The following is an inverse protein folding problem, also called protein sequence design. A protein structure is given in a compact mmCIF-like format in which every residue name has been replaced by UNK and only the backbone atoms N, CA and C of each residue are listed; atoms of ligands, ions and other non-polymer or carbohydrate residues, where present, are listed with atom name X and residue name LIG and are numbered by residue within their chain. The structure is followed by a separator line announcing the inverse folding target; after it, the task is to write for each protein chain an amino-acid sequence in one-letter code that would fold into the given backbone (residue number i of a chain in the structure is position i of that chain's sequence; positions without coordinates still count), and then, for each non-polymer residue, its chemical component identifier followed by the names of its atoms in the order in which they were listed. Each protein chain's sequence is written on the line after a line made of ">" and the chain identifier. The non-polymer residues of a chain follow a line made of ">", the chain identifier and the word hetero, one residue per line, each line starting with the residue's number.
data_IF_164931529287
#
_entry.id   IF_164931529287
#
_cell.length_a   1.000
_cell.length_b   1.000
_cell.length_c   1.000
_cell.angle_alpha   90.00
_cell.angle_beta   90.00
_cell.angle_gamma   90.00
#
_symmetry.space_group_name_H-M   'P 1'
#
loop_
_entity.id
_entity.type
_entity.pdbx_description
1 polymer ?
#
# COMPACT_ATOMS: atom_id res chain seq x y z
N UNK A 1 41.83 -2.78 14.21
CA UNK A 1 41.65 -3.93 14.27
C UNK A 1 39.81 -4.61 14.13
N UNK A 2 39.73 -4.96 13.53
CA UNK A 2 38.14 -5.28 13.22
C UNK A 2 37.55 -6.78 13.22
N UNK A 3 37.43 -6.85 14.69
CA UNK A 3 36.78 -8.00 15.40
C UNK A 3 35.52 -8.41 14.15
N UNK A 4 35.91 -9.71 13.64
CA UNK A 4 35.25 -10.63 12.72
C UNK A 4 34.43 -11.58 13.96
N UNK A 5 33.78 -10.86 14.55
CA UNK A 5 32.82 -12.20 15.70
C UNK A 5 31.93 -13.17 14.44
N UNK A 6 32.06 -14.33 14.25
CA UNK A 6 31.38 -15.13 13.20
C UNK A 6 29.96 -14.79 13.67
N UNK A 7 29.19 -14.86 12.46
CA UNK A 7 27.75 -14.96 12.15
C UNK A 7 27.14 -16.28 12.80
N UNK A 8 27.16 -16.86 13.72
CA UNK A 8 26.76 -17.74 14.95
C UNK A 8 25.19 -17.35 15.50
N UNK A 9 23.83 -17.92 14.81
CA UNK A 9 23.18 -17.51 15.15
C UNK A 9 21.99 -16.44 15.23
N UNK A 10 22.52 -15.25 14.15
CA UNK A 10 21.71 -14.17 13.55
C UNK A 10 20.67 -14.44 12.51
N UNK A 11 19.55 -15.17 12.30
CA UNK A 11 18.27 -14.92 11.56
C UNK A 11 17.96 -13.43 11.28
N UNK A 12 17.73 -13.26 9.60
CA UNK A 12 17.18 -12.16 9.30
C UNK A 12 15.75 -12.81 9.02
N UNK A 13 14.80 -11.73 9.29
CA UNK A 13 13.15 -12.11 8.78
C UNK A 13 12.51 -12.56 10.01
N UNK A 14 11.40 -13.20 9.23
CA UNK A 14 9.86 -13.98 10.66
C UNK A 14 11.17 -15.24 11.44
N UNK A 15 10.83 -15.22 12.24
CA UNK A 15 11.35 -16.26 13.51
C UNK A 15 11.17 -17.82 12.46
N UNK A 16 12.11 -18.82 12.37
CA UNK A 16 11.69 -19.85 11.68
C UNK A 16 12.09 -21.30 12.39
N UNK A 17 11.70 -20.82 13.85
CA UNK A 17 12.40 -22.17 14.61
C UNK A 17 13.20 -22.09 15.78
N UNK A 18 13.47 -23.42 16.54
CA UNK A 18 14.54 -23.52 17.10
C UNK A 18 15.78 -24.50 16.64
N UNK A 19 16.47 -23.86 15.75
CA UNK A 19 17.30 -24.97 15.51
C UNK A 19 18.38 -24.90 16.13
N UNK A 20 18.79 -25.83 16.66
CA UNK A 20 19.44 -26.20 18.14
C UNK A 20 20.93 -25.22 18.11
N UNK A 21 21.28 -24.42 18.87
CA UNK A 21 22.16 -23.75 19.36
C UNK A 21 21.71 -23.03 20.75
N UNK A 22 22.45 -23.46 21.70
CA UNK A 22 21.76 -23.65 23.05
C UNK A 22 22.54 -21.88 23.29
N UNK A 23 21.06 -21.11 23.75
CA UNK A 23 21.58 -19.71 23.77
C UNK A 23 20.68 -19.01 22.80
N UNK A 24 19.44 -18.35 23.44
CA UNK A 24 19.07 -17.22 22.88
C UNK A 24 19.29 -16.52 20.94
N UNK A 25 18.79 -17.54 20.31
CA UNK A 25 18.82 -16.91 18.60
C UNK A 25 18.32 -14.97 18.72
N UNK A 26 19.07 -14.95 17.69
CA UNK A 26 19.13 -13.45 17.93
C UNK A 26 18.11 -13.30 16.52
N UNK A 27 17.19 -12.69 16.38
CA UNK A 27 16.19 -11.83 15.32
C UNK A 27 16.73 -10.85 14.94
N UNK A 28 17.29 -10.55 13.28
CA UNK A 28 16.97 -9.16 13.19
C UNK A 28 15.85 -8.95 12.11
N UNK A 29 14.69 -8.22 12.78
CA UNK A 29 14.00 -7.40 11.75
C UNK A 29 14.46 -6.29 10.92
N UNK A 30 13.73 -6.10 9.75
CA UNK A 30 14.22 -5.27 8.90
C UNK A 30 13.73 -3.70 9.40
N UNK A 31 12.95 -3.22 10.31
CA UNK A 31 12.41 -2.18 11.07
C UNK A 31 13.03 -1.80 12.13
N UNK A 32 13.95 -2.70 12.93
CA UNK A 32 14.93 -3.26 13.99
C UNK A 32 16.26 -2.31 13.77
N UNK A 33 16.62 -1.70 14.29
CA UNK A 33 18.18 -1.16 14.13
C UNK A 33 19.18 -2.55 15.06
N UNK A 34 18.81 -3.45 16.07
CA UNK A 34 19.43 -3.93 16.81
C UNK A 34 18.67 -5.29 16.80
N UNK A 35 19.42 -6.34 17.44
CA UNK A 35 19.07 -7.69 17.17
C UNK A 35 18.20 -7.70 18.05
N UNK A 36 16.80 -8.43 18.19
CA UNK A 36 15.76 -8.93 19.04
C UNK A 36 16.24 -10.21 19.72
N UNK A 37 16.17 -10.27 21.30
CA UNK A 37 16.02 -11.69 21.37
C UNK A 37 14.66 -11.64 22.33
N UNK A 38 14.16 -13.19 22.08
CA UNK A 38 13.06 -13.56 22.61
C UNK A 38 13.22 -13.51 24.37
N UNK A 39 11.88 -13.02 24.69
CA UNK A 39 11.60 -13.11 26.48
C UNK A 39 11.99 -14.36 26.84
N UNK A 40 12.21 -14.01 28.17
CA UNK A 40 12.99 -15.39 29.07
C UNK A 40 11.24 -16.76 29.06
N UNK A 41 10.15 -16.41 28.68
CA UNK A 41 8.87 -16.87 28.62
C UNK A 41 8.40 -16.89 26.89
N UNK A 42 9.44 -17.37 26.02
CA UNK A 42 8.73 -16.79 24.51
C UNK A 42 8.13 -18.25 24.40
N UNK A 43 7.65 -18.33 23.96
CA UNK A 43 6.97 -19.63 23.11
C UNK A 43 7.25 -19.69 21.51
N UNK A 44 8.13 -21.02 21.02
CA UNK A 44 8.66 -21.01 19.76
C UNK A 44 7.66 -22.00 19.03
N UNK A 45 6.99 -22.19 19.56
CA UNK A 45 5.65 -22.93 18.90
C UNK A 45 4.82 -21.86 18.60
N UNK A 46 4.52 -21.40 19.40
CA UNK A 46 3.35 -19.78 19.52
C UNK A 46 3.75 -19.29 17.87
N UNK A 47 5.32 -18.91 17.81
CA UNK A 47 5.85 -17.70 16.61
C UNK A 47 6.16 -18.85 15.71
N UNK A 48 6.32 -20.19 16.07
CA UNK A 48 6.38 -21.45 14.44
C UNK A 48 5.11 -20.88 13.60
N UNK A 49 3.98 -21.35 14.45
CA UNK A 49 2.44 -20.76 13.72
C UNK A 49 2.32 -19.74 13.06
N UNK A 50 2.39 -18.63 13.48
CA UNK A 50 2.38 -16.73 13.93
C UNK A 50 3.64 -16.99 12.37
N UNK A 51 4.82 -17.87 12.23
CA UNK A 51 5.23 -17.60 10.56
C UNK A 51 4.58 -18.05 9.44
N UNK A 52 3.33 -19.03 9.52
CA UNK A 52 2.57 -19.60 8.45
C UNK A 52 1.87 -18.22 8.13
N UNK A 53 0.87 -18.37 6.81
CA UNK A 53 0.27 -17.37 6.43
C UNK A 53 -0.85 -17.79 6.75
N UNK A 54 -1.70 -16.99 7.00
CA UNK A 54 -3.44 -17.07 7.31
C UNK A 54 -3.97 -17.67 6.38
N UNK A 55 -5.03 -18.34 6.65
CA UNK A 55 -6.18 -19.02 6.04
C UNK A 55 -7.13 -17.80 4.83
N UNK A 56 -6.75 -16.70 5.92
CA UNK A 56 -8.05 -15.23 6.17
C UNK A 56 -6.61 -14.60 5.36
N UNK A 57 -8.08 -13.88 4.05
CA UNK A 57 -7.31 -12.70 3.17
C UNK A 57 -7.82 -11.21 3.69
N UNK A 58 -7.42 -10.12 3.59
CA UNK A 58 -7.46 -9.11 3.42
C UNK A 58 -8.00 -8.35 2.49
N UNK A 59 -9.34 -7.78 2.17
CA UNK A 59 -9.76 -6.77 1.49
C UNK A 59 -10.27 -5.43 1.85
N UNK A 60 -9.80 -4.54 1.09
CA UNK A 60 -10.36 -3.50 1.36
C UNK A 60 -11.79 -3.17 0.65
N UNK A 61 -12.78 -2.62 2.16
CA UNK A 61 -13.94 -2.03 2.10
C UNK A 61 -14.33 -1.13 1.34
N UNK A 62 -14.14 -0.23 2.19
CA UNK A 62 -14.21 1.59 2.66
C UNK A 62 -12.88 2.09 2.63
N UNK A 63 -13.24 3.47 2.12
CA UNK A 63 -12.12 4.64 2.51
C UNK A 63 -12.77 5.86 2.93
N UNK A 64 -11.82 6.23 4.11
CA UNK A 64 -12.24 7.36 4.77
C UNK A 64 -11.40 8.18 4.06
N UNK A 65 -12.08 9.77 4.15
CA UNK A 65 -11.32 10.49 3.60
C UNK A 65 -11.02 10.79 2.14
N UNK A 66 -10.53 12.11 1.72
CA UNK A 66 -9.95 12.63 0.75
C UNK A 66 -8.84 13.32 1.08
N UNK A 67 -7.59 13.15 -0.27
CA UNK A 67 -6.42 13.77 -0.05
C UNK A 67 -6.96 15.33 -0.57
N UNK A 68 -6.61 16.00 0.90
CA UNK A 68 -6.49 17.61 0.26
C UNK A 68 -4.68 17.82 -0.02
N UNK A 69 -5.15 17.97 -1.20
CA UNK A 69 -3.25 18.71 -1.40
C UNK A 69 -3.53 19.60 -0.67
N UNK A 70 -2.45 20.34 0.28
CA UNK A 70 -2.52 21.20 0.59
C UNK A 70 -1.72 22.47 0.61
N UNK A 71 -1.32 22.21 -0.83
CA UNK A 71 -0.59 23.25 -1.50
C UNK A 71 -1.43 24.90 -1.88
N UNK A 72 -0.79 25.82 -1.94
CA UNK A 72 -1.89 26.95 -1.91
C UNK A 72 -2.28 27.38 -3.23
N UNK A 73 -1.55 26.68 -4.18
CA UNK A 73 -2.78 26.84 -5.46
C UNK A 73 -4.01 26.50 -5.35
N UNK A 74 -4.24 27.05 -6.62
CA UNK A 74 -6.18 25.91 -6.42
C UNK A 74 -5.95 24.65 -7.00
N UNK A 75 -5.93 24.18 -5.51
CA UNK A 75 -5.32 22.03 -6.01
C UNK A 75 -6.85 22.06 -6.93
N UNK A 76 -6.23 21.40 -8.30
CA UNK A 76 -6.92 20.94 -8.98
C UNK A 76 -7.92 19.94 -8.57
N UNK A 77 -8.88 20.17 -8.48
CA UNK A 77 -9.72 19.51 -7.27
C UNK A 77 -9.75 17.94 -7.37
N UNK A 78 -9.16 17.62 -6.37
CA UNK A 78 -9.23 16.21 -6.00
C UNK A 78 -10.16 15.34 -5.78
N UNK A 79 -11.63 15.72 -6.33
CA UNK A 79 -12.69 15.39 -6.40
C UNK A 79 -13.25 15.62 -7.35
N UNK A 80 -14.21 14.54 -8.36
CA UNK A 80 -14.48 15.07 -9.23
C UNK A 80 -16.12 14.14 -9.14
N UNK A 81 -17.02 14.91 -10.16
CA UNK A 81 -18.15 13.95 -10.16
C UNK A 81 -18.78 13.34 -11.39
N UNK A 82 -19.27 12.22 -11.88
CA UNK A 82 -19.37 12.20 -13.37
C UNK A 82 -20.59 11.80 -13.70
N UNK A 83 -20.53 12.18 -15.45
CA UNK A 83 -22.35 12.33 -15.34
C UNK A 83 -23.01 11.34 -16.14
N UNK A 84 -22.59 10.28 -15.42
CA UNK A 84 -23.78 9.00 -15.19
C UNK A 84 -24.83 8.86 -14.21
N UNK A 85 -25.85 8.08 -14.84
CA UNK A 85 -26.66 8.04 -14.14
C UNK A 85 -26.83 8.11 -12.35
N UNK A 86 -25.51 7.62 -11.64
CA UNK A 86 -25.55 7.21 -10.58
C UNK A 86 -24.55 8.52 -9.98
N UNK A 87 -24.46 9.51 -10.52
CA UNK A 87 -23.97 10.84 -10.05
C UNK A 87 -22.59 10.40 -9.25
N UNK A 88 -21.61 9.65 -9.61
CA UNK A 88 -20.61 8.89 -8.98
C UNK A 88 -19.59 9.74 -9.18
N UNK A 89 -18.87 9.70 -7.83
CA UNK A 89 -17.75 10.62 -6.96
C UNK A 89 -16.40 10.01 -7.06
N UNK A 90 -15.57 10.74 -7.79
CA UNK A 90 -13.81 10.23 -7.78
C UNK A 90 -13.37 11.40 -6.83
N UNK A 91 -12.31 10.24 -6.25
CA UNK A 91 -11.34 11.18 -5.90
C UNK A 91 -9.98 10.01 -5.19
N UNK A 92 -9.27 10.89 -4.58
CA UNK A 92 -7.69 10.17 -4.50
C UNK A 92 -7.83 10.29 -3.04
N UNK A 93 -6.87 9.05 -2.25
CA UNK A 93 -6.39 8.47 -1.30
C UNK A 93 -5.21 7.60 -1.19
N UNK A 94 -4.10 8.53 -0.16
CA UNK A 94 -2.63 8.02 -0.33
C UNK A 94 -2.41 7.53 -1.92
N UNK A 95 -2.51 6.22 -2.36
CA UNK A 95 -1.63 5.58 -3.28
C UNK A 95 -3.28 4.95 -4.00
N UNK A 96 -4.20 5.54 -3.91
CA UNK A 96 -5.44 4.78 -4.34
C UNK A 96 -6.84 5.81 -4.87
N UNK A 97 -7.12 5.20 -6.18
CA UNK A 97 -7.64 6.44 -6.54
C UNK A 97 -9.33 5.51 -6.75
N UNK A 98 -10.63 5.85 -6.11
CA UNK A 98 -11.58 5.87 -5.23
C UNK A 98 -12.84 5.98 -6.52
N UNK A 99 -13.77 5.17 -6.74
CA UNK A 99 -14.61 5.71 -7.40
C UNK A 99 -16.18 5.48 -6.74
N UNK A 100 -17.05 6.48 -5.61
CA UNK A 100 -17.98 6.07 -5.01
C UNK A 100 -19.40 6.41 -5.72
N UNK A 101 -20.01 5.52 -5.13
CA UNK A 101 -21.09 5.86 -5.77
C UNK A 101 -22.52 5.86 -4.03
N UNK A 102 -22.49 7.20 -4.20
CA UNK A 102 -23.95 8.14 -3.16
C UNK A 102 -25.14 6.98 -3.02
N UNK A 103 -25.42 6.35 -3.86
CA UNK A 103 -27.11 5.91 -3.86
C UNK A 103 -26.89 4.31 -3.43
N UNK A 104 -25.98 3.69 -3.58
CA UNK A 104 -25.62 2.63 -2.73
C UNK A 104 -24.86 2.41 -1.76
N UNK A 105 -23.89 3.48 -1.90
CA UNK A 105 -23.36 3.40 -0.73
C UNK A 105 -21.90 2.16 -0.46
N UNK A 106 -21.75 2.23 -2.32
CA UNK A 106 -20.62 0.98 -2.28
C UNK A 106 -19.40 1.91 -3.35
N UNK A 107 -18.16 1.61 -2.79
CA UNK A 107 -16.87 1.58 -3.37
C UNK A 107 -16.44 0.70 -4.21
N UNK A 108 -15.34 1.36 -5.09
CA UNK A 108 -14.87 0.16 -6.53
C UNK A 108 -13.37 1.33 -6.04
N UNK A 109 -12.32 -0.03 -6.88
CA UNK A 109 -10.99 1.37 -6.27
C UNK A 109 -10.17 0.81 -7.45
N UNK A 110 -8.98 1.64 -7.84
CA UNK A 110 -8.12 1.53 -8.53
C UNK A 110 -6.60 1.89 -7.67
N UNK A 111 -5.66 0.41 -8.23
CA UNK A 111 -4.65 0.21 -7.73
C UNK A 111 -3.27 0.20 -8.40
N UNK A 112 -3.15 1.14 -9.18
CA UNK A 112 -2.36 0.75 -9.74
C UNK A 112 -1.05 1.41 -9.46
N UNK A 113 -1.36 2.53 -8.49
CA UNK A 113 0.14 3.24 -8.37
C UNK A 113 0.75 2.21 -6.94
N UNK A 114 2.16 2.99 -6.84
CA UNK A 114 2.63 2.32 -5.69
C UNK A 114 3.16 3.32 -4.52
N UNK A 115 3.12 4.66 -4.82
CA UNK A 115 3.51 5.61 -4.05
C UNK A 115 2.17 6.85 -4.50
N UNK A 116 2.20 8.06 -3.62
CA UNK A 116 1.04 8.54 -3.23
C UNK A 116 1.05 9.36 -4.51
N UNK A 117 -0.59 9.69 -4.95
CA UNK A 117 -1.14 10.26 -5.99
C UNK A 117 -1.50 11.38 -5.58
N UNK A 118 -0.96 12.64 -6.48
CA UNK A 118 -0.79 13.96 -6.26
C UNK A 118 -1.83 14.62 -7.23
N UNK A 119 -2.32 14.47 -8.48
CA UNK A 119 -3.52 14.59 -9.24
C UNK A 119 -4.23 13.62 -10.42
N UNK A 120 -5.58 14.16 -9.99
CA UNK A 120 -6.68 13.64 -10.91
C UNK A 120 -6.77 14.52 -11.90
N UNK A 121 -7.38 13.86 -13.05
CA UNK A 121 -8.04 14.21 -13.91
C UNK A 121 -9.53 13.78 -14.70
N UNK A 122 -10.48 13.73 -14.89
CA UNK A 122 -11.48 12.86 -15.57
C UNK A 122 -12.53 13.49 -16.53
N UNK A 123 -12.96 12.50 -17.45
CA UNK A 123 -13.83 13.18 -18.56
C UNK A 123 -14.75 12.45 -17.98
N UNK A 124 -15.84 13.35 -17.78
CA UNK A 124 -17.22 13.11 -17.19
C UNK A 124 -18.13 12.13 -17.95
N UNK A 125 -17.86 12.12 -19.31
CA UNK A 125 -19.05 11.54 -19.87
C UNK A 125 -18.54 10.12 -20.16
N UNK A 126 -17.81 9.57 -20.58
CA UNK A 126 -17.18 8.42 -20.80
C UNK A 126 -16.42 7.71 -19.14
N UNK A 127 -15.69 8.39 -18.68
CA UNK A 127 -15.69 7.64 -16.85
C UNK A 127 -13.97 7.65 -17.30
N UNK A 128 -13.13 8.10 -18.38
CA UNK A 128 -11.78 7.84 -18.45
C UNK A 128 -11.12 8.65 -17.42
N UNK A 129 -10.51 8.21 -16.44
CA UNK A 129 -9.57 8.80 -15.27
C UNK A 129 -8.12 8.78 -15.81
N UNK A 130 -7.29 10.02 -15.30
CA UNK A 130 -5.88 10.06 -15.48
C UNK A 130 -5.85 10.54 -14.02
N UNK A 131 -4.84 9.67 -13.59
CA UNK A 131 -3.88 9.94 -12.19
C UNK A 131 -2.59 10.04 -12.07
N UNK A 132 -1.84 10.93 -11.60
CA UNK A 132 -0.41 10.84 -11.38
C UNK A 132 0.19 10.61 -10.14
N UNK A 133 1.16 9.79 -9.70
CA UNK A 133 1.58 9.64 -8.45
C UNK A 133 3.07 10.49 -8.98
N UNK A 134 3.68 10.82 -7.28
CA UNK A 134 4.89 11.67 -7.05
C UNK A 134 5.96 10.46 -6.65
N UNK A 135 6.83 11.01 -6.54
CA UNK A 135 8.12 10.01 -6.11
C UNK A 135 9.43 10.14 -7.09
N UNK A 136 10.13 8.83 -6.93
CA UNK A 136 11.34 8.67 -7.47
C UNK A 136 11.08 8.01 -8.60
N UNK A 137 10.38 7.44 -9.03
CA UNK A 137 9.64 6.66 -10.45
C UNK A 137 8.10 6.87 -10.77
N UNK A 138 8.13 8.49 -10.87
CA UNK A 138 6.68 9.00 -11.17
C UNK A 138 6.08 8.32 -12.48
N UNK A 139 4.86 7.96 -12.23
CA UNK A 139 4.11 7.41 -13.39
C UNK A 139 2.44 8.32 -13.16
N UNK A 140 1.95 8.12 -14.82
CA UNK A 140 0.69 8.61 -14.67
C UNK A 140 -0.17 6.76 -15.10
N UNK A 141 -1.09 7.06 -14.69
CA UNK A 141 -2.11 5.42 -15.24
C UNK A 141 -3.56 6.15 -15.32
N UNK A 142 -3.89 5.43 -17.02
CA UNK A 142 -5.24 5.83 -17.24
C UNK A 142 -5.66 4.74 -17.40
N UNK A 143 -6.94 5.07 -16.91
CA UNK A 143 -8.14 3.80 -16.28
C UNK A 143 -9.64 4.12 -16.25
N UNK A 144 -10.23 3.36 -16.57
CA UNK A 144 -12.12 2.91 -16.73
C UNK A 144 -12.41 3.81 -15.15
N UNK A 145 -13.48 4.37 -14.95
CA UNK A 145 -14.25 4.40 -13.99
C UNK A 145 -15.15 3.25 -13.65
N UNK A 146 -15.84 3.09 -14.41
CA UNK A 146 -16.68 2.08 -14.65
C UNK A 146 -16.11 0.42 -13.95
N UNK A 147 -15.12 0.59 -14.32
CA UNK A 147 -13.93 -1.39 -14.49
C UNK A 147 -13.09 -0.93 -13.21
N UNK A 148 -12.58 0.33 -13.32
CA UNK A 148 -11.32 0.73 -12.10
C UNK A 148 -10.27 -0.36 -12.97
N UNK A 149 -10.04 -0.67 -14.34
CA UNK A 149 -9.28 -1.20 -14.82
C UNK A 149 -8.24 -0.48 -15.28
N UNK A 150 -6.94 -0.63 -15.25
CA UNK A 150 -5.71 -0.12 -16.20
C UNK A 150 -5.62 0.13 -17.70
N UNK A 151 -5.89 1.28 -18.22
CA UNK A 151 -6.20 1.43 -19.99
C UNK A 151 -4.54 1.71 -20.15
N UNK A 152 -3.76 2.27 -20.12
CA UNK A 152 -2.33 2.25 -20.17
C UNK A 152 -1.43 3.07 -18.88
N UNK A 153 -0.22 2.82 -18.71
CA UNK A 153 0.45 3.34 -17.67
C UNK A 153 2.03 4.10 -18.54
N UNK A 154 1.99 5.61 -18.22
CA UNK A 154 3.47 5.95 -18.28
C UNK A 154 4.14 6.35 -17.15
N UNK A 155 5.58 6.08 -17.63
CA UNK A 155 6.86 5.90 -16.59
C UNK A 155 7.23 7.31 -17.46
N UNK A 156 7.95 8.14 -16.23
CA UNK A 156 8.69 9.29 -16.60
C UNK A 156 10.18 8.65 -16.31
N UNK A 157 11.09 8.40 -17.63
CA UNK A 157 12.36 7.22 -17.88
C UNK A 157 13.21 9.24 -17.80
N UNK A 158 14.13 9.41 -17.03
CA UNK A 158 15.12 10.87 -17.22
C UNK A 158 15.92 10.10 -18.46
#
# INVERSE_FOLDING_TARGET
>A
MRLMAGKKGLQQGAFNGLEEVGGAGKVKYAHCRTSVVPPSNFDGVAAQRSAELPDAELNLEFVYGHGMCASSAPAASALHVLMNEASELVYIAAALAVVYNPWRHEQRFFRGHDDDVKCLAVEKEQGLVATGQAGRKPMVCVWWASSCKERTRFRLTE
#
